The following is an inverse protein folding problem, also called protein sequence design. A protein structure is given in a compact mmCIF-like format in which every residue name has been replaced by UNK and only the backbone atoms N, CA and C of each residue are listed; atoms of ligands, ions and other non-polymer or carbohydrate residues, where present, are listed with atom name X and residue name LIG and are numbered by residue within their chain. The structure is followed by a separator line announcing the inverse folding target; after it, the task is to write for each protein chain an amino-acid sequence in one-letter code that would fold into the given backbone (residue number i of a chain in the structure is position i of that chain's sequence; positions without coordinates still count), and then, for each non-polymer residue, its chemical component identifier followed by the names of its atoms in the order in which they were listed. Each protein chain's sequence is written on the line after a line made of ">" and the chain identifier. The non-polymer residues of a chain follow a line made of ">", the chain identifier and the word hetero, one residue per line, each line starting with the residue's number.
data_IF_616619509964
#
_entry.id   IF_616619509964
#
_cell.length_a   1.000
_cell.length_b   1.000
_cell.length_c   1.000
_cell.angle_alpha   90.00
_cell.angle_beta   90.00
_cell.angle_gamma   90.00
#
_symmetry.space_group_name_H-M   'P 1'
#
loop_
_entity.id
_entity.type
_entity.pdbx_description
1 polymer ?
#
# COMPACT_ATOMS: atom_id res chain seq x y z
N UNK A 1 27.09 11.82 39.33
CA UNK A 1 27.42 11.18 37.89
C UNK A 1 26.15 11.42 36.78
N UNK A 2 25.93 12.69 36.75
CA UNK A 2 25.52 13.37 35.38
C UNK A 2 25.20 12.53 34.40
N UNK A 3 26.01 11.61 33.66
CA UNK A 3 26.36 11.30 32.53
C UNK A 3 25.38 9.80 32.65
N UNK A 4 25.41 8.62 33.40
CA UNK A 4 24.55 7.88 33.53
C UNK A 4 23.23 7.71 33.67
N UNK A 5 22.64 8.96 33.71
CA UNK A 5 20.88 9.50 33.61
C UNK A 5 21.11 10.36 32.48
N UNK A 6 21.70 10.83 31.61
CA UNK A 6 21.77 11.04 30.41
C UNK A 6 21.71 9.65 29.12
N UNK A 7 22.57 8.84 29.76
CA UNK A 7 22.35 7.71 28.87
C UNK A 7 21.76 6.63 28.86
N UNK A 8 20.91 6.60 30.66
CA UNK A 8 19.84 6.22 30.13
C UNK A 8 18.41 6.44 28.94
N UNK A 9 18.53 7.45 29.62
CA UNK A 9 17.68 8.49 28.66
C UNK A 9 18.04 8.36 27.16
N UNK A 10 18.81 8.88 26.85
CA UNK A 10 19.11 8.26 25.46
C UNK A 10 18.53 6.65 24.45
N UNK A 11 19.07 5.75 25.77
CA UNK A 11 19.01 4.29 25.40
C UNK A 11 17.48 4.02 24.98
N UNK A 12 16.53 4.68 26.27
CA UNK A 12 15.46 4.51 26.38
C UNK A 12 14.96 5.10 25.07
N UNK A 13 15.13 6.53 24.58
CA UNK A 13 14.65 6.82 23.33
C UNK A 13 14.95 6.13 22.12
N UNK A 14 16.04 5.64 21.98
CA UNK A 14 16.24 4.84 21.23
C UNK A 14 15.85 3.53 20.72
N UNK A 15 15.05 2.75 21.98
CA UNK A 15 14.45 1.45 21.98
C UNK A 15 13.58 1.88 21.74
N UNK A 16 12.51 3.23 21.98
CA UNK A 16 11.14 3.16 21.91
C UNK A 16 10.71 4.03 20.44
N UNK A 17 11.85 4.54 19.53
CA UNK A 17 12.08 4.66 18.19
C UNK A 17 12.17 3.19 17.41
N UNK A 18 12.91 2.38 18.01
CA UNK A 18 13.20 1.29 17.28
C UNK A 18 12.02 -0.07 17.44
N UNK A 19 11.02 1.02 17.50
CA UNK A 19 9.64 -0.34 17.17
C UNK A 19 9.32 0.48 15.66
N UNK A 20 10.34 0.28 14.68
CA UNK A 20 9.86 -0.29 13.53
C UNK A 20 8.90 -0.93 13.15
N UNK A 21 7.64 -0.80 13.02
CA UNK A 21 6.46 -1.66 12.23
C UNK A 21 6.79 -2.77 11.41
N UNK A 22 6.90 -3.79 11.66
CA UNK A 22 6.97 -4.73 10.53
C UNK A 22 6.67 -4.36 9.60
N UNK A 23 8.10 -4.36 8.55
CA UNK A 23 8.24 -4.09 7.39
C UNK A 23 7.44 -5.10 6.50
N UNK A 24 6.08 -5.55 6.61
CA UNK A 24 5.66 -6.35 5.77
C UNK A 24 5.22 -4.94 4.41
N UNK A 25 5.97 -4.51 3.75
CA UNK A 25 5.47 -3.55 2.56
C UNK A 25 4.47 -4.78 1.85
N UNK A 26 3.39 -4.47 2.30
CA UNK A 26 2.48 -4.59 1.32
C UNK A 26 2.76 -4.35 -0.36
N UNK A 27 2.73 -5.28 -1.00
CA UNK A 27 2.91 -4.43 -2.57
C UNK A 27 2.20 -3.66 -3.36
N UNK A 28 1.97 -2.49 -3.79
CA UNK A 28 1.09 -1.52 -4.32
C UNK A 28 0.97 -2.39 -5.65
N UNK A 29 0.17 -2.66 -6.10
CA UNK A 29 -0.23 -2.96 -7.64
C UNK A 29 -0.21 -1.27 -8.28
N UNK A 30 1.10 -1.31 -9.41
CA UNK A 30 1.29 -0.53 -10.05
C UNK A 30 0.00 -0.37 -11.79
N UNK A 31 0.28 0.74 -12.17
CA UNK A 31 -0.43 0.70 -13.73
C UNK A 31 -1.47 0.31 -13.95
N UNK A 32 -2.72 0.37 -12.85
CA UNK A 32 -3.78 -0.55 -12.83
C UNK A 32 -4.48 0.22 -14.08
N UNK A 33 -4.71 -0.55 -15.63
CA UNK A 33 -5.54 -0.15 -16.50
C UNK A 33 -7.07 -1.03 -16.96
N UNK A 34 -7.85 -0.32 -17.66
CA UNK A 34 -8.84 -1.52 -17.79
C UNK A 34 -8.51 -1.33 -19.30
N UNK A 35 -8.84 -2.55 -19.72
CA UNK A 35 -8.78 -2.93 -21.37
C UNK A 35 -9.71 -3.65 -21.78
N UNK A 36 -10.53 -2.83 -23.29
CA UNK A 36 -11.35 -3.66 -23.14
C UNK A 36 -12.16 -3.65 -24.94
N UNK A 37 -11.93 -4.80 -25.32
CA UNK A 37 -11.86 -5.40 -26.78
C UNK A 37 -13.35 -6.02 -27.35
N UNK A 38 -14.38 -5.69 -27.99
CA UNK A 38 -15.28 -6.32 -28.28
C UNK A 38 -16.44 -6.90 -27.20
N UNK A 39 -16.46 -6.02 -25.88
CA UNK A 39 -17.00 -5.93 -24.64
C UNK A 39 -16.73 -7.37 -23.80
N UNK A 40 -15.35 -7.72 -23.98
CA UNK A 40 -14.53 -8.58 -23.57
C UNK A 40 -13.59 -7.38 -22.49
N UNK A 41 -13.92 -7.21 -21.57
CA UNK A 41 -12.99 -6.23 -20.34
C UNK A 41 -11.83 -7.14 -19.49
N UNK A 42 -11.09 -6.66 -19.51
CA UNK A 42 -9.72 -7.40 -18.88
C UNK A 42 -8.95 -5.92 -17.88
N UNK A 43 -8.97 -6.29 -16.44
CA UNK A 43 -8.22 -5.50 -15.61
C UNK A 43 -6.81 -6.02 -15.62
N UNK A 44 -5.73 -4.81 -16.10
CA UNK A 44 -4.11 -5.39 -16.03
C UNK A 44 -3.86 -4.47 -15.03
N UNK A 45 -2.47 -5.17 -14.47
CA UNK A 45 -1.71 -4.27 -13.22
C UNK A 45 -0.41 -5.23 -13.51
N UNK A 46 0.77 -4.07 -12.56
CA UNK A 46 2.28 -4.81 -12.29
C UNK A 46 2.45 -4.84 -11.36
N UNK A 47 2.69 -6.08 -10.67
CA UNK A 47 3.22 -6.05 -8.84
C UNK A 47 4.71 -6.31 -8.87
N UNK A 48 5.06 -5.77 -7.88
CA UNK A 48 6.76 -6.26 -7.44
C UNK A 48 6.71 -7.65 -7.39
N UNK A 49 7.71 -8.55 -7.90
CA UNK A 49 7.67 -10.28 -7.42
C UNK A 49 7.27 -10.15 -6.19
N UNK A 50 6.16 -11.22 -5.92
CA UNK A 50 5.59 -11.34 -4.61
C UNK A 50 4.75 -12.27 -4.70
N UNK A 51 4.95 -13.53 -3.85
CA UNK A 51 3.67 -14.31 -3.67
C UNK A 51 2.70 -14.13 -2.68
N UNK A 52 1.76 -12.69 -3.55
CA UNK A 52 0.51 -12.35 -3.24
C UNK A 52 -0.31 -12.45 -3.78
N UNK A 53 -1.33 -12.77 -2.92
CA UNK A 53 -3.22 -12.89 -3.76
C UNK A 53 -3.75 -11.29 -3.82
N UNK A 54 -3.55 -10.90 -5.07
CA UNK A 54 -4.97 -9.81 -5.24
C UNK A 54 -6.35 -9.59 -5.28
N UNK A 55 -7.30 -8.78 -4.58
CA UNK A 55 -8.23 -8.79 -4.08
C UNK A 55 -9.00 -7.81 -5.72
N UNK A 56 -9.69 -8.11 -6.69
CA UNK A 56 -10.26 -6.92 -7.75
C UNK A 56 -11.41 -5.98 -7.10
N UNK A 57 -11.77 -5.15 -6.84
CA UNK A 57 -12.90 -4.84 -6.55
C UNK A 57 -13.88 -3.41 -7.94
N UNK A 58 -14.27 -3.95 -8.05
CA UNK A 58 -15.40 -2.39 -9.25
C UNK A 58 -16.61 -2.29 -8.71
N UNK A 59 -17.13 -1.06 -9.52
CA UNK A 59 -18.31 -0.35 -9.45
C UNK A 59 -18.42 -0.06 -10.48
N UNK A 60 -19.65 -0.17 -11.17
CA UNK A 60 -20.22 0.86 -12.26
C UNK A 60 -20.39 2.43 -11.37
N UNK A 61 -19.24 2.99 -12.41
CA UNK A 61 -19.47 4.46 -12.13
C UNK A 61 -20.95 5.35 -12.19
N UNK A 62 -21.56 5.94 -11.75
CA UNK A 62 -22.58 6.30 -11.69
C UNK A 62 -22.40 7.35 -12.82
N UNK A 63 -22.51 7.27 -14.02
CA UNK A 63 -22.54 8.40 -14.63
C UNK A 63 -24.04 9.08 -15.25
N UNK A 64 -24.25 9.57 -14.58
CA UNK A 64 -25.45 10.99 -14.70
C UNK A 64 -24.87 11.32 -16.38
N UNK A 65 -25.08 10.54 -17.38
CA UNK A 65 -24.83 10.91 -18.28
C UNK A 65 -26.45 11.86 -18.70
N UNK A 66 -26.83 12.99 -18.41
CA UNK A 66 -27.32 14.00 -19.29
C UNK A 66 -27.55 13.37 -21.08
N UNK A 67 -28.20 12.50 -21.12
CA UNK A 67 -28.36 12.54 -22.92
C UNK A 67 -29.60 13.43 -23.28
N UNK A 68 -29.27 14.82 -23.59
CA UNK A 68 -30.04 15.55 -24.43
C UNK A 68 -30.42 15.11 -25.77
#
# INVERSE_FOLDING_TARGET
>A
MPSIKVLLYIGAFVTAWSITTDGHFVPTAKNVRWVSLDFQTILTWTVEESKHTYTVLYSAGFLHRNMQ
#
